data_IF_788583907778
#
_entry.id   IF_788583907778
#
_cell.length_a   1.000
_cell.length_b   1.000
_cell.length_c   1.000
_cell.angle_alpha   90.00
_cell.angle_beta   90.00
_cell.angle_gamma   90.00
#
_symmetry.space_group_name_H-M   'P 1'
#
loop_
_entity.id
_entity.type
_entity.pdbx_description
1 polymer ?
#
# COMPACT_ATOMS: atom_id res chain seq x y z
N UNK A 1 4.01 15.21 -12.90
CA UNK A 1 3.92 14.09 -13.54
C UNK A 1 5.56 13.00 -13.17
N UNK A 2 6.55 14.24 -13.88
CA UNK A 2 7.92 13.18 -13.75
C UNK A 2 8.67 12.93 -12.08
N UNK A 3 8.32 13.81 -10.89
CA UNK A 3 8.71 13.75 -10.18
C UNK A 3 7.98 12.58 -9.40
N UNK A 4 7.02 12.78 -9.41
CA UNK A 4 6.32 11.53 -8.94
C UNK A 4 6.96 10.12 -9.50
N UNK A 5 7.40 9.72 -10.27
CA UNK A 5 7.89 8.22 -10.80
C UNK A 5 9.31 8.77 -10.29
N UNK A 6 10.04 9.48 -10.05
CA UNK A 6 11.09 9.69 -9.21
C UNK A 6 11.14 8.88 -8.07
N UNK A 7 10.22 9.74 -7.46
CA UNK A 7 9.98 8.86 -5.50
C UNK A 7 9.49 7.74 -5.90
N UNK A 8 8.90 7.28 -6.70
CA UNK A 8 7.79 5.97 -6.94
C UNK A 8 8.98 4.98 -7.40
N UNK A 9 9.91 5.01 -8.18
CA UNK A 9 11.18 4.02 -8.59
C UNK A 9 11.98 4.21 -7.37
N UNK A 10 12.46 5.30 -7.12
CA UNK A 10 13.54 5.26 -6.06
C UNK A 10 13.33 4.39 -5.00
N UNK A 11 12.23 4.88 -4.23
CA UNK A 11 12.71 3.92 -2.97
C UNK A 11 12.89 2.42 -3.24
N UNK A 12 12.02 2.07 -4.02
CA UNK A 12 12.13 -0.02 -4.17
C UNK A 12 14.03 0.47 -4.67
N UNK A 13 14.72 1.17 -5.18
CA UNK A 13 15.77 0.67 -5.56
C UNK A 13 16.63 0.95 -4.75
N UNK A 14 16.40 1.99 -3.59
CA UNK A 14 17.01 2.42 -2.57
C UNK A 14 17.05 1.71 -1.42
N UNK A 15 15.77 0.74 -1.42
CA UNK A 15 16.05 -0.52 -1.00
C UNK A 15 16.53 -1.90 -1.43
N UNK A 16 16.42 -1.81 -2.77
CA UNK A 16 17.56 -3.07 -3.14
C UNK A 16 19.18 -2.65 -2.87
N UNK A 17 19.56 -1.31 -2.81
CA UNK A 17 20.64 -1.41 -2.61
C UNK A 17 21.18 -1.47 -1.45
N UNK A 18 20.58 -0.61 -0.09
CA UNK A 18 20.79 -0.64 0.84
C UNK A 18 19.96 -1.69 1.83
N UNK A 19 19.58 -2.68 1.14
CA UNK A 19 18.67 -4.10 1.78
C UNK A 19 20.10 -5.08 2.42
N UNK A 20 21.43 -4.59 1.97
CA UNK A 20 22.61 -5.70 1.98
C UNK A 20 22.86 -5.48 3.26
N UNK A 21 23.09 -4.40 3.80
CA UNK A 21 23.94 -3.74 5.13
C UNK A 21 23.36 -4.14 6.34
N UNK A 22 21.89 -4.72 6.27
CA UNK A 22 21.00 -5.01 7.59
C UNK A 22 20.95 -6.24 8.11
N UNK A 23 22.30 -6.57 8.77
CA UNK A 23 22.28 -7.84 10.01
C UNK A 23 22.21 -8.60 9.80
N UNK A 24 23.81 -9.54 9.64
CA UNK A 24 24.06 -10.81 10.59
C UNK A 24 23.78 -12.34 9.73
N UNK A 25 24.09 -12.55 8.62
CA UNK A 25 24.18 -13.71 8.47
C UNK A 25 24.89 -14.94 8.72
N UNK A 26 24.46 -15.83 9.38
CA UNK A 26 25.70 -16.76 10.62
C UNK A 26 25.98 -18.16 8.94
N UNK A 27 25.54 -18.30 7.60
CA UNK A 27 25.40 -19.23 6.97
C UNK A 27 25.64 -19.41 5.96
N UNK A 28 26.25 -19.68 4.91
CA UNK A 28 26.75 -20.06 3.58
C UNK A 28 26.03 -20.08 2.68
N UNK A 29 24.97 -20.91 3.29
CA UNK A 29 23.89 -21.34 2.27
C UNK A 29 22.84 -20.06 2.31
N UNK A 30 22.54 -19.94 3.69
CA UNK A 30 21.59 -18.45 3.60
C UNK A 30 22.46 -17.42 2.66
N UNK A 31 23.80 -16.88 2.85
CA UNK A 31 24.27 -15.84 1.73
C UNK A 31 23.92 -16.06 0.36
N UNK A 32 24.03 -17.61 -0.24
CA UNK A 32 23.92 -18.11 -1.55
C UNK A 32 22.08 -17.69 -2.11
N UNK A 33 21.35 -18.01 -0.97
CA UNK A 33 19.94 -18.14 -0.95
C UNK A 33 19.38 -16.83 -1.44
N UNK A 34 20.06 -15.75 -0.32
CA UNK A 34 19.93 -14.26 -0.90
C UNK A 34 20.46 -13.41 -2.02
N UNK A 35 21.37 -14.02 -2.31
CA UNK A 35 22.01 -13.30 -3.65
C UNK A 35 21.46 -13.71 -4.95
N UNK A 36 21.12 -14.66 -4.96
CA UNK A 36 19.72 -15.53 -6.02
C UNK A 36 18.48 -14.73 -5.62
N UNK A 37 17.77 -14.16 -4.81
CA UNK A 37 16.65 -13.54 -4.81
C UNK A 37 16.97 -12.00 -4.93
N UNK A 38 17.83 -11.39 -4.61
CA UNK A 38 18.30 -10.17 -4.83
C UNK A 38 18.63 -10.17 -6.31
N UNK A 39 19.30 -11.05 -7.29
CA UNK A 39 19.53 -11.00 -8.59
C UNK A 39 17.78 -10.95 -9.05
N UNK A 40 17.32 -11.65 -8.73
CA UNK A 40 15.93 -12.20 -9.38
C UNK A 40 14.99 -10.55 -8.59
N UNK A 41 15.20 -10.15 -7.50
CA UNK A 41 14.23 -8.58 -7.54
C UNK A 41 15.07 -7.49 -8.09
N UNK A 42 16.28 -8.07 -8.28
CA UNK A 42 17.04 -6.54 -9.58
C UNK A 42 16.55 -6.45 -10.95
N UNK A 43 16.46 -8.12 -11.59
CA UNK A 43 15.88 -8.41 -12.48
C UNK A 43 14.48 -8.04 -12.68
N UNK A 44 13.70 -8.10 -11.71
CA UNK A 44 12.30 -7.94 -12.04
C UNK A 44 11.68 -6.45 -11.89
N UNK A 45 12.93 -5.81 -11.15
CA UNK A 45 12.26 -4.66 -11.53
C UNK A 45 13.30 -3.41 -12.44
N UNK A 46 14.27 -4.24 -12.99
CA UNK A 46 14.72 -3.80 -14.34
C UNK A 46 13.42 -3.87 -15.27
N UNK A 47 13.37 -5.15 -15.35
CA UNK A 47 11.92 -5.53 -16.12
C UNK A 47 10.81 -4.40 -16.18
N UNK A 48 10.24 -4.25 -14.94
CA UNK A 48 9.10 -3.47 -14.77
C UNK A 48 9.69 -2.08 -15.24
N UNK A 49 10.75 -1.45 -14.91
CA UNK A 49 11.29 0.14 -15.42
C UNK A 49 11.11 0.13 -17.42
N UNK A 50 11.61 -1.53 -17.76
CA UNK A 50 11.95 -1.02 -19.15
C UNK A 50 10.52 -1.16 -19.52
N UNK A 51 9.35 -1.96 -18.71
CA UNK A 51 7.88 -1.67 -19.55
C UNK A 51 7.70 -0.23 -19.47
N UNK A 52 7.67 0.29 -18.19
CA UNK A 52 7.03 1.20 -17.90
C UNK A 52 7.37 2.88 -18.72
N UNK A 53 9.08 3.13 -19.08
CA UNK A 53 9.52 3.53 -19.99
C UNK A 53 9.03 3.42 -21.39
N UNK A 54 8.61 2.10 -21.77
CA UNK A 54 8.43 1.73 -23.01
C UNK A 54 6.77 2.39 -23.41
N UNK A 55 6.09 1.74 -22.56
CA UNK A 55 4.51 2.47 -22.60
C UNK A 55 4.39 3.78 -22.57
N UNK A 56 5.43 4.83 -21.71
CA UNK A 56 4.98 6.10 -22.06
C UNK A 56 5.61 6.54 -23.52
N UNK A 57 6.62 6.19 -23.64
CA UNK A 57 7.53 6.18 -24.96
C UNK A 57 6.77 6.26 -26.30
N UNK A 58 5.91 5.00 -26.32
CA UNK A 58 4.38 4.70 -27.14
C UNK A 58 3.85 5.72 -27.06
N UNK A 59 2.93 5.95 -25.87
CA UNK A 59 2.06 6.96 -25.64
C UNK A 59 2.34 8.52 -25.87
N UNK A 60 3.60 8.93 -25.23
CA UNK A 60 3.64 10.62 -26.09
C UNK A 60 4.17 10.25 -27.46
N UNK A 61 4.65 9.51 -28.01
CA UNK A 61 5.06 9.33 -29.79
C UNK A 61 4.00 8.79 -30.79
N UNK A 62 2.66 8.48 -29.67
CA UNK A 62 0.90 8.25 -30.51
C UNK A 62 0.54 9.98 -30.56
N UNK A 63 0.70 10.55 -29.34
CA UNK A 63 0.00 11.57 -29.20
C UNK A 63 0.89 12.89 -29.88
N UNK A 64 2.20 12.64 -30.29
CA UNK A 64 3.02 13.40 -30.76
C UNK A 64 2.73 13.31 -32.34
N UNK A 65 1.98 12.43 -33.24
CA UNK A 65 2.11 11.95 -34.10
C UNK A 65 0.41 12.74 -34.60
N UNK A 66 -0.79 11.79 -33.90
CA UNK A 66 -2.00 12.12 -34.08
C UNK A 66 -2.33 13.44 -33.12
N UNK A 67 -1.72 13.75 -32.44
CA UNK A 67 -2.66 15.05 -31.07
C UNK A 67 -3.36 14.01 -30.29
N UNK A 68 -3.31 14.49 -29.09
CA UNK A 68 -4.29 14.55 -27.52
C UNK A 68 -5.35 14.11 -27.80
N UNK A 69 -6.45 14.80 -28.99
CA UNK A 69 -7.64 14.40 -29.56
C UNK A 69 -7.82 13.29 -30.54
N UNK A 70 -7.32 12.43 -30.67
CA UNK A 70 -7.18 11.34 -31.87
C UNK A 70 -7.79 10.33 -30.97
N UNK A 71 -9.14 9.62 -32.15
CA UNK A 71 -9.77 8.54 -31.37
C UNK A 71 -8.94 7.51 -30.55
N UNK A 72 -7.56 7.03 -31.63
CA UNK A 72 -6.62 6.26 -31.34
C UNK A 72 -5.80 6.79 -29.52
N UNK A 73 -6.01 7.67 -29.28
CA UNK A 73 -5.51 8.08 -28.39
C UNK A 73 -6.31 8.07 -27.15
N UNK A 74 -7.97 8.40 -27.21
CA UNK A 74 -8.59 7.97 -26.54
C UNK A 74 -9.38 6.65 -26.18
N UNK A 75 -9.19 5.55 -27.21
CA UNK A 75 -9.27 4.55 -27.25
C UNK A 75 -8.25 3.55 -26.41
N UNK A 76 -7.10 3.99 -26.69
CA UNK A 76 -6.16 3.30 -25.98
C UNK A 76 -5.93 3.87 -24.50
N UNK A 77 -6.75 5.66 -24.08
CA UNK A 77 -6.50 5.03 -23.04
C UNK A 77 -8.05 4.71 -22.18
N UNK A 78 -8.96 4.42 -22.51
CA UNK A 78 -9.73 3.17 -21.92
C UNK A 78 -9.01 2.12 -21.91
N UNK A 79 -8.68 0.91 -22.45
CA UNK A 79 -8.07 -0.21 -22.42
C UNK A 79 -7.43 0.44 -20.98
N UNK A 80 -6.14 0.75 -21.29
CA UNK A 80 -5.19 1.26 -19.97
C UNK A 80 -6.27 1.21 -18.82
N UNK A 81 -6.54 2.33 -18.98
CA UNK A 81 -7.39 2.56 -17.74
C UNK A 81 -8.26 1.42 -16.97
N UNK A 82 -8.91 0.67 -17.71
CA UNK A 82 -10.12 -0.66 -17.59
C UNK A 82 -8.77 -1.81 -16.94
N UNK A 83 -7.53 -2.52 -17.73
CA UNK A 83 -6.78 -3.06 -17.25
C UNK A 83 -6.09 -2.43 -15.80
N UNK A 84 -5.57 -0.79 -15.89
CA UNK A 84 -5.10 -0.65 -14.66
C UNK A 84 -6.14 -0.37 -13.13
N UNK A 85 -7.68 -0.43 -13.62
CA UNK A 85 -8.43 -1.05 -12.14
C UNK A 85 -8.68 -2.64 -12.06
N UNK A 86 -8.30 -3.15 -13.15
CA UNK A 86 -8.10 -4.45 -12.81
C UNK A 86 -6.58 -4.97 -11.79
N UNK A 87 -5.43 -4.68 -12.44
CA UNK A 87 -4.15 -4.67 -11.86
C UNK A 87 -4.38 -4.05 -10.27
N UNK A 88 -5.02 -2.74 -10.17
CA UNK A 88 -5.30 -2.52 -8.59
C UNK A 88 -6.28 -3.57 -8.34
N UNK A 89 -7.34 -3.92 -8.13
CA UNK A 89 -8.40 -4.74 -7.76
C UNK A 89 -7.51 -6.18 -6.94
N UNK A 90 -6.42 -6.76 -8.11
CA UNK A 90 -5.70 -8.02 -7.38
C UNK A 90 -4.38 -7.40 -7.08
N UNK A 91 -4.05 -6.30 -6.92
CA UNK A 91 -3.03 -6.29 -6.32
C UNK A 91 -2.91 -5.87 -4.92
N UNK A 92 -4.23 -5.47 -4.56
CA UNK A 92 -4.74 -5.11 -3.07
C UNK A 92 -5.52 -6.34 -2.49
N UNK A 93 -5.89 -7.61 -3.04
CA UNK A 93 -6.28 -8.64 -2.10
C UNK A 93 -5.47 -9.55 -1.55
N UNK A 94 -4.19 -9.46 -1.63
CA UNK A 94 -3.02 -10.10 -1.05
C UNK A 94 -2.90 -8.74 0.40
N UNK A 95 -3.16 -7.60 0.22
CA UNK A 95 -2.85 -6.78 1.37
C UNK A 95 -3.95 -6.91 2.02
N UNK A 96 -5.35 -7.06 1.89
CA UNK A 96 -6.12 -7.20 2.56
C UNK A 96 -6.65 -8.71 3.14
N UNK A 97 -5.73 -9.43 2.19
CA UNK A 97 -5.64 -10.72 3.27
C UNK A 97 -4.96 -10.54 4.41
N UNK A 98 -3.38 -10.17 3.97
CA UNK A 98 -2.63 -10.30 5.03
C UNK A 98 -2.88 -9.06 6.20
N UNK A 99 -3.60 -8.02 6.07
CA UNK A 99 -4.18 -7.17 7.34
C UNK A 99 -5.45 -8.30 8.05
N UNK A 100 -5.84 -8.85 7.43
CA UNK A 100 -7.02 -9.95 7.78
C UNK A 100 -6.21 -10.92 8.82
N UNK A 101 -5.39 -11.61 8.16
CA UNK A 101 -4.75 -13.00 8.73
C UNK A 101 -3.60 -12.22 10.22
N UNK A 102 -3.22 -10.96 10.13
CA UNK A 102 -1.96 -10.86 11.03
C UNK A 102 -3.09 -10.14 12.29
N UNK A 103 -4.32 -9.53 11.96
CA UNK A 103 -5.01 -8.92 12.95
C UNK A 103 -3.96 -7.77 13.94
N UNK A 104 -3.45 -7.66 13.32
CA UNK A 104 -2.87 -5.91 13.52
C UNK A 104 -1.92 -4.96 12.28
N UNK A 105 -1.44 -4.17 12.82
CA UNK A 105 -0.56 -2.98 11.76
C UNK A 105 0.11 -3.75 10.86
N UNK A 106 1.19 -4.73 11.00
CA UNK A 106 2.49 -5.30 10.84
C UNK A 106 3.21 -4.76 9.81
N UNK A 107 3.16 -3.82 9.00
CA UNK A 107 3.88 -3.06 8.50
C UNK A 107 3.55 -1.34 8.11
N UNK A 108 2.08 -1.50 8.01
CA UNK A 108 1.27 -0.51 7.18
C UNK A 108 0.78 0.95 8.53
N UNK A 109 1.57 2.01 7.78
CA UNK A 109 0.93 2.99 8.77
C UNK A 109 -0.11 3.49 8.40
N UNK A 110 -1.21 3.67 9.62
CA UNK A 110 -2.70 4.14 9.72
C UNK A 110 -2.70 5.31 9.40
N UNK A 111 -1.22 6.29 9.55
CA UNK A 111 -1.27 7.69 9.20
C UNK A 111 -1.11 8.13 7.80
N UNK A 112 -0.57 6.50 6.88
CA UNK A 112 -0.34 7.08 5.79
C UNK A 112 -2.07 6.69 4.97
N UNK A 113 -2.66 5.77 5.31
CA UNK A 113 -4.13 5.25 4.86
C UNK A 113 -5.11 6.76 5.82
N UNK A 114 -4.54 7.01 6.53
CA UNK A 114 -5.59 8.75 7.19
C UNK A 114 -5.26 9.59 5.94
N UNK A 115 -3.71 9.32 5.46
CA UNK A 115 -4.27 10.49 4.15
C UNK A 115 -4.40 10.27 2.92
N UNK A 116 -3.94 8.76 2.78
CA UNK A 116 -4.88 8.81 1.11
C UNK A 116 -6.23 8.83 1.05
N UNK A 117 -6.88 8.36 2.36
CA UNK A 117 -8.57 8.05 2.20
C UNK A 117 -9.16 9.49 1.91
N UNK A 118 -8.75 10.77 2.39
CA UNK A 118 -8.90 11.69 2.58
C UNK A 118 -8.85 12.62 1.14
N UNK A 119 -7.89 12.37 0.70
CA UNK A 119 -7.15 12.72 -0.47
C UNK A 119 -7.58 12.11 -1.93
N UNK A 120 -7.77 10.90 -1.41
CA UNK A 120 -8.94 10.28 -2.76
C UNK A 120 -10.30 10.57 -3.13
N UNK A 121 -10.20 10.75 -1.66
CA UNK A 121 -12.47 11.24 -1.92
C UNK A 121 -12.24 12.63 -2.61
N UNK A 122 -11.42 13.37 -2.19
CA UNK A 122 -11.46 14.89 -2.88
C UNK A 122 -10.97 14.53 -4.40
N UNK A 123 -9.98 13.73 -4.75
CA UNK A 123 -10.01 13.50 -6.44
C UNK A 123 -11.17 13.02 -7.15
N UNK A 124 -11.43 12.01 -6.05
CA UNK A 124 -12.72 11.67 -6.61
C UNK A 124 -13.31 12.39 -6.68
N UNK A 125 -14.22 13.32 -5.77
CA UNK A 125 -14.95 14.25 -6.31
C UNK A 125 -14.77 15.87 -7.42
N UNK A 126 -13.38 15.73 -7.23
CA UNK A 126 -13.07 16.56 -8.32
C UNK A 126 -13.05 15.87 -9.79
N UNK A 127 -12.40 14.61 -10.03
CA UNK A 127 -12.93 13.95 -11.26
C UNK A 127 -14.34 13.79 -11.90
N UNK A 128 -15.71 13.72 -10.69
CA UNK A 128 -16.61 13.46 -10.84
C UNK A 128 -17.24 14.56 -11.81
N UNK A 129 -17.38 16.09 -10.56
CA UNK A 129 -17.92 17.17 -10.44
C UNK A 129 -17.25 18.43 -11.43
N UNK A 130 -15.75 17.91 -11.06
CA UNK A 130 -14.96 19.76 -11.70
C UNK A 130 -14.69 19.17 -13.29
N UNK A 131 -14.15 18.05 -13.21
CA UNK A 131 -13.04 17.33 -14.27
C UNK A 131 -14.54 17.05 -15.51
N UNK A 132 -15.47 16.81 -15.12
CA UNK A 132 -16.38 15.18 -15.42
C UNK A 132 -15.79 14.45 -16.53
N UNK A 133 -14.77 13.92 -16.12
CA UNK A 133 -13.60 13.13 -16.50
C UNK A 133 -14.42 11.48 -16.81
N UNK A 134 -14.03 10.95 -17.84
CA UNK A 134 -14.41 9.63 -18.44
C UNK A 134 -14.64 8.50 -17.42
N UNK A 135 -15.29 7.92 -17.61
CA UNK A 135 -15.85 6.52 -16.22
C UNK A 135 -14.56 6.07 -16.26
N UNK A 136 -14.14 5.53 -16.84
CA UNK A 136 -12.75 4.55 -16.92
C UNK A 136 -11.30 5.34 -16.22
N UNK A 137 -11.77 6.92 -15.91
CA UNK A 137 -10.90 7.59 -15.51
C UNK A 137 -10.70 7.40 -14.16
N UNK A 138 -12.72 8.05 -13.30
CA UNK A 138 -12.53 7.89 -11.90
C UNK A 138 -12.83 6.43 -11.62
N UNK A 139 -13.46 5.41 -12.13
CA UNK A 139 -13.55 3.87 -11.77
C UNK A 139 -12.14 4.04 -10.83
N UNK A 140 -11.01 4.18 -11.25
CA UNK A 140 -9.06 3.53 -11.06
C UNK A 140 -9.35 4.22 -9.79
N UNK A 141 -9.69 5.47 -9.15
CA UNK A 141 -9.45 5.95 -8.64
C UNK A 141 -10.53 6.02 -7.10
N UNK A 142 -11.61 5.61 -7.51
CA UNK A 142 -12.64 5.01 -6.71
C UNK A 142 -12.62 3.72 -5.59
N UNK A 143 -12.54 2.87 -6.87
CA UNK A 143 -11.56 1.59 -6.38
C UNK A 143 -10.70 1.48 -5.70
N UNK A 144 -9.41 2.41 -5.61
CA UNK A 144 -8.36 2.66 -4.74
C UNK A 144 -8.85 3.17 -3.50
N UNK A 145 -9.57 4.04 -3.40
CA UNK A 145 -10.20 5.13 -2.37
C UNK A 145 -10.52 3.85 -1.78
N UNK A 146 -11.88 3.25 -1.91
CA UNK A 146 -12.83 2.67 -1.64
C UNK A 146 -11.65 1.38 -0.68
N UNK A 147 -10.93 0.92 -1.48
CA UNK A 147 -9.80 0.01 -0.69
C UNK A 147 -9.47 0.38 0.48
N UNK A 148 -8.35 1.74 -0.17
CA UNK A 148 -8.02 2.24 1.41
C UNK A 148 -8.71 2.68 2.38
N UNK A 149 -10.30 3.24 1.86
CA UNK A 149 -11.25 3.28 3.64
C UNK A 149 -10.85 2.11 4.26
N UNK A 150 -11.41 0.85 3.31
CA UNK A 150 -11.44 -0.70 4.22
C UNK A 150 -10.53 -0.75 4.44
N UNK A 151 -9.78 -0.66 4.50
CA UNK A 151 -8.37 -1.38 4.98
C UNK A 151 -8.27 0.03 6.63
N UNK A 152 -8.38 0.99 6.11
CA UNK A 152 -8.34 1.77 7.24
C UNK A 152 -9.48 1.35 8.37
N UNK A 153 -10.36 1.20 7.88
CA UNK A 153 -11.62 0.75 9.42
C UNK A 153 -10.96 -0.79 9.72
N UNK A 154 -10.45 -1.56 8.77
CA UNK A 154 -10.03 -2.76 9.55
C UNK A 154 -9.03 -2.13 10.53
N UNK A 155 -8.21 -1.49 10.01
CA UNK A 155 -6.65 -1.24 11.27
C UNK A 155 -7.62 -0.61 12.59
N UNK A 156 -8.59 0.49 12.87
CA UNK A 156 -8.95 1.22 13.64
C UNK A 156 -9.71 0.31 14.56
N UNK A 157 -10.52 -0.94 13.59
CA UNK A 157 -11.03 -1.62 14.54
C UNK A 157 -10.03 -2.88 15.27
N UNK A 158 -8.93 -3.27 14.71
CA UNK A 158 -8.10 -4.16 15.28
C UNK A 158 -7.43 -3.30 16.35
N UNK A 159 -6.86 -2.03 16.22
CA UNK A 159 -6.12 -1.02 17.14
C UNK A 159 -7.27 -0.92 18.43
N UNK A 160 -8.56 -0.55 18.12
CA UNK A 160 -9.01 -0.32 19.76
C UNK A 160 -9.58 -1.64 20.40
N UNK A 161 -9.60 -2.65 19.49
CA UNK A 161 -9.50 -4.08 20.49
C UNK A 161 -8.58 -4.55 21.12
N UNK A 162 -7.40 -4.48 20.48
CA UNK A 162 -5.95 -4.36 21.40
C UNK A 162 -5.90 -3.44 21.95
N UNK A 163 -6.27 -2.25 21.85
CA UNK A 163 -6.46 -1.42 23.77
C UNK A 163 -7.16 -1.75 24.48
N UNK A 164 -8.66 -2.46 24.15
CA UNK A 164 -9.55 -2.40 24.93
C UNK A 164 -8.94 -3.87 25.92
N UNK A 165 -7.95 -5.02 24.94
CA UNK A 165 -7.68 -6.39 25.68
C UNK A 165 -6.45 -6.10 26.76
N UNK A 166 -5.63 -4.72 25.92
CA UNK A 166 -4.63 -4.46 27.57
C UNK A 166 -4.89 -3.83 28.67
N UNK A 167 -6.06 -2.96 27.98
CA UNK A 167 -7.01 -2.52 29.20
C UNK A 167 -7.57 -3.20 30.23
N UNK A 168 -8.10 -4.34 29.73
CA UNK A 168 -8.80 -5.66 30.77
C UNK A 168 -7.77 -6.27 31.22
N UNK A 169 -6.86 -6.82 30.91
CA UNK A 169 -5.48 -7.73 31.15
C UNK A 169 -4.73 -6.71 32.40
N UNK A 170 -4.46 -5.57 32.06
CA UNK A 170 -4.19 -4.37 32.97
C UNK A 170 -4.83 -4.19 34.70
N UNK A 171 -6.48 -4.17 34.44
CA UNK A 171 -7.27 -4.04 35.38
C UNK A 171 -7.64 -5.23 36.13
N UNK A 172 -7.30 -6.31 35.38
CA UNK A 172 -7.05 -8.09 36.00
C UNK A 172 -5.73 -7.82 36.79
N UNK A 173 -4.66 -7.65 36.51
CA UNK A 173 -3.48 -7.78 37.20
C UNK A 173 -3.49 -6.47 38.52
N UNK A 174 -4.14 -5.32 38.30
CA UNK A 174 -4.13 -4.69 39.85
C UNK A 174 -5.15 -4.83 40.03
N UNK A 175 -6.37 -6.19 39.80
CA UNK A 175 -7.49 -6.96 41.01
C UNK A 175 -6.53 -7.80 41.92
N UNK A 176 -5.43 -8.80 40.82
CA UNK A 176 -5.05 -9.86 41.33
C UNK A 176 -3.77 -9.54 42.09
N UNK A 177 -3.40 -8.25 42.26
CA UNK A 177 -2.57 -8.10 43.11
C UNK A 177 -2.98 -6.78 44.87
N UNK A 178 -4.10 -7.19 44.72
CA UNK A 178 -4.60 -6.66 46.15
C UNK A 178 -4.88 -8.19 47.28
N UNK A 179 -3.77 -9.06 47.59
CA UNK A 179 -3.84 -9.00 48.89
C UNK A 179 -4.54 -9.15 49.61
N UNK A 180 -4.68 -9.40 50.95
CA UNK A 180 -4.92 -9.74 52.33
C UNK A 180 -4.51 -8.23 53.39
N UNK A 181 -4.08 -7.24 53.16
CA UNK A 181 -3.79 -5.61 53.85
C UNK A 181 -5.22 -5.61 54.69
N UNK A 182 -6.49 -6.01 54.63
CA UNK A 182 -7.41 -5.84 55.37
C UNK A 182 -8.14 -7.01 56.57
N UNK A 183 -7.15 -8.31 56.95
CA UNK A 183 -7.29 -9.36 57.67
C UNK A 183 -6.78 -9.48 59.11
N UNK A 184 -5.19 -8.30 59.21
CA UNK A 184 -4.70 -8.40 60.17
C UNK A 184 -4.86 -7.66 61.33
N UNK A 185 -5.85 -6.12 61.48
CA UNK A 185 -6.09 -5.37 62.38
C UNK A 185 -7.57 -5.61 62.96
N UNK A 186 -8.36 -6.79 62.91
CA UNK A 186 -9.11 -7.14 63.78
C UNK A 186 -8.38 -8.72 64.76
N UNK A 187 -7.90 -8.62 65.59
CA UNK A 187 -7.56 -9.55 67.00
C UNK A 187 -6.50 -8.17 68.12
#
# INVERSE_FOLDING_TARGET
MVGVYVMFFGVPLLYILFSNDYEGSKSALDIKRRRKSHLIMKFLYFLIMCYTISVVAISCFSISIQGVCSNIARNLGHVLGFFSGCFVLFQWLPQIYSTYKFKGSGSISIITLSIQAPGGIINLIFMIFISKEQFSTWVSIFVNTSQALILLSMLIFYNYKSKLKKKKEQKKELSDHKPLLSTEEEI
#
